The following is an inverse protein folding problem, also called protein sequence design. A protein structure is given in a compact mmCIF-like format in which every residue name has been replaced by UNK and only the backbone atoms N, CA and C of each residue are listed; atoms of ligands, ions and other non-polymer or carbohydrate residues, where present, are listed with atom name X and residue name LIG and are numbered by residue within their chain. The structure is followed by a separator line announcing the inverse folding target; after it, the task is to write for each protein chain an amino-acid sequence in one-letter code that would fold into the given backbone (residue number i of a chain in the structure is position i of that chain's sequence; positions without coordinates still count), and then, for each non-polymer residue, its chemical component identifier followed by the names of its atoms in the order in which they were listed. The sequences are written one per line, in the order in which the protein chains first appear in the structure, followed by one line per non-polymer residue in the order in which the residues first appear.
data_IF_579283839410
#
_entry.id   IF_579283839410
#
_cell.length_a   1.000
_cell.length_b   1.000
_cell.length_c   1.000
_cell.angle_alpha   90.00
_cell.angle_beta   90.00
_cell.angle_gamma   90.00
#
_symmetry.space_group_name_H-M   'P 1'
#
loop_
_entity.id
_entity.type
_entity.pdbx_description
1 polymer ?
#
# COMPACT_ATOMS: atom_id res chain seq x y z
N UNK A 1 3.66 12.77 24.55
CA UNK A 1 2.83 12.61 23.14
C UNK A 1 2.16 11.07 22.75
N UNK A 2 1.47 10.95 22.36
CA UNK A 2 0.44 9.67 22.56
C UNK A 2 1.19 8.76 21.35
N UNK A 3 1.97 7.48 22.10
CA UNK A 3 2.35 6.32 21.01
C UNK A 3 1.09 5.77 20.22
N UNK A 4 -0.02 5.73 20.15
CA UNK A 4 -1.32 5.52 19.56
C UNK A 4 -1.63 6.40 18.20
N UNK A 5 -1.02 7.68 18.77
CA UNK A 5 -1.29 8.64 17.91
C UNK A 5 0.01 8.74 16.69
N UNK A 6 0.82 8.35 17.22
CA UNK A 6 2.16 8.43 16.44
C UNK A 6 2.01 7.01 15.15
N UNK A 7 1.92 5.58 16.07
CA UNK A 7 1.62 4.75 15.12
C UNK A 7 0.29 4.80 14.26
N UNK A 8 -1.09 5.48 14.32
CA UNK A 8 -1.24 5.94 13.45
C UNK A 8 -1.24 6.55 12.05
N UNK A 9 -0.65 7.90 12.58
CA UNK A 9 0.33 8.78 11.30
C UNK A 9 1.12 7.90 11.10
N UNK A 10 2.21 7.41 11.37
CA UNK A 10 2.76 6.07 10.38
C UNK A 10 2.16 5.34 9.75
N UNK A 11 1.07 4.65 10.11
CA UNK A 11 0.06 3.63 9.17
C UNK A 11 -0.14 4.21 7.99
N UNK A 12 -0.66 5.48 7.86
CA UNK A 12 -1.49 6.39 7.43
C UNK A 12 -0.37 6.93 6.58
N UNK A 13 0.93 7.47 6.80
CA UNK A 13 1.84 7.51 5.65
C UNK A 13 2.64 6.49 5.02
N UNK A 14 2.31 5.05 5.49
CA UNK A 14 2.80 3.97 4.68
C UNK A 14 2.12 4.02 3.75
N UNK A 15 0.62 3.39 4.20
CA UNK A 15 -0.40 3.31 3.19
C UNK A 15 -0.64 4.30 2.30
N UNK A 16 -0.25 5.35 2.30
CA UNK A 16 -0.55 6.59 1.45
C UNK A 16 0.77 6.37 0.58
N UNK A 17 1.93 5.76 0.54
CA UNK A 17 3.24 5.91 -0.31
C UNK A 17 2.91 4.43 -1.03
N UNK A 18 2.23 3.34 -0.26
CA UNK A 18 1.84 2.05 -1.08
C UNK A 18 1.01 2.40 -1.95
N UNK A 19 0.19 3.24 -1.83
CA UNK A 19 -0.93 3.49 -3.04
C UNK A 19 -0.57 4.26 -4.01
N UNK A 20 0.01 5.51 -3.70
CA UNK A 20 0.70 5.67 -4.47
C UNK A 20 1.96 4.62 -5.50
N UNK A 21 2.64 3.70 -5.35
CA UNK A 21 3.44 2.25 -5.44
C UNK A 21 2.50 2.11 -6.45
N UNK A 22 1.38 1.91 -6.08
CA UNK A 22 0.07 1.16 -7.60
C UNK A 22 -0.40 1.92 -7.65
N UNK A 23 -0.76 3.23 -7.85
CA UNK A 23 -0.69 4.05 -9.14
C UNK A 23 0.30 4.40 -10.46
N UNK A 24 1.58 4.29 -9.60
CA UNK A 24 2.58 4.53 -10.57
C UNK A 24 3.00 2.90 -11.31
N UNK A 25 2.45 2.18 -10.35
CA UNK A 25 2.87 0.97 -11.27
C UNK A 25 1.81 0.92 -12.53
N UNK A 26 0.50 0.84 -12.31
CA UNK A 26 -0.46 0.62 -12.40
C UNK A 26 -0.51 1.45 -14.29
N UNK A 27 -0.45 2.98 -13.91
CA UNK A 27 -0.01 3.65 -14.89
C UNK A 27 0.65 3.24 -16.14
N UNK A 28 1.97 2.60 -15.73
CA UNK A 28 3.25 1.77 -16.58
C UNK A 28 2.58 0.91 -16.99
N UNK A 29 1.62 0.24 -16.59
CA UNK A 29 1.45 -1.39 -17.06
C UNK A 29 1.19 -1.16 -18.90
N UNK A 30 1.84 -2.09 -19.85
CA UNK A 30 1.88 -1.89 -20.76
C UNK A 30 0.83 -3.84 -21.38
N UNK A 31 0.08 -3.77 -22.51
CA UNK A 31 -0.37 -4.87 -23.06
C UNK A 31 0.15 -6.25 -23.14
N UNK A 32 1.73 -5.55 -23.25
CA UNK A 32 2.41 -7.09 -23.25
C UNK A 32 3.48 -7.11 -21.94
N UNK A 33 3.11 -6.18 -20.74
CA UNK A 33 3.60 -6.40 -19.19
C UNK A 33 3.29 -8.03 -18.67
N UNK A 34 4.20 -8.80 -18.27
CA UNK A 34 4.06 -10.14 -17.57
C UNK A 34 3.37 -10.02 -16.56
N UNK A 35 3.29 -11.16 -15.84
CA UNK A 35 2.70 -11.90 -14.33
C UNK A 35 3.47 -10.73 -13.50
N UNK A 36 4.68 -10.65 -13.56
CA UNK A 36 5.45 -10.23 -12.62
C UNK A 36 5.13 -8.76 -12.26
N UNK A 37 4.62 -7.66 -13.02
CA UNK A 37 4.05 -6.59 -12.37
C UNK A 37 3.05 -6.77 -11.87
N UNK A 38 2.03 -7.49 -12.25
CA UNK A 38 0.27 -7.78 -11.82
C UNK A 38 0.79 -7.95 -10.26
N UNK A 39 2.00 -9.74 -10.18
CA UNK A 39 1.73 -9.79 -8.80
C UNK A 39 2.74 -8.65 -8.10
N UNK A 40 3.26 -7.63 -8.45
CA UNK A 40 3.62 -6.58 -7.49
C UNK A 40 2.61 -5.84 -7.15
N UNK A 41 2.40 -5.62 -8.24
CA UNK A 41 0.34 -4.59 -7.99
C UNK A 41 -0.25 -5.15 -6.65
N UNK A 42 -0.62 -6.38 -6.68
CA UNK A 42 -1.47 -7.40 -6.28
C UNK A 42 -0.71 -7.50 -4.73
N UNK A 43 0.57 -7.80 -4.43
CA UNK A 43 1.21 -7.87 -3.32
C UNK A 43 1.26 -6.64 -2.46
N UNK A 44 0.66 -5.38 -3.17
CA UNK A 44 1.37 -4.22 -2.93
C UNK A 44 0.09 -3.82 -1.97
N UNK A 45 -1.34 -4.48 -3.16
CA UNK A 45 -2.83 -4.14 -2.22
C UNK A 45 -3.08 -4.94 -1.48
N UNK A 46 -2.04 -6.24 -1.50
CA UNK A 46 -2.74 -7.02 -0.12
C UNK A 46 -1.78 -6.28 1.07
N UNK A 47 -0.79 -5.79 1.00
CA UNK A 47 -0.23 -5.09 2.14
C UNK A 47 -0.80 -4.07 2.28
N UNK A 48 -1.18 -3.17 1.68
CA UNK A 48 -2.24 -1.64 2.10
C UNK A 48 -3.38 -1.91 3.43
N UNK A 49 -4.07 -3.77 2.89
CA UNK A 49 -5.23 -4.15 3.18
C UNK A 49 -5.21 -4.48 4.33
N UNK A 50 -3.45 -5.33 4.45
CA UNK A 50 -3.15 -5.52 6.09
C UNK A 50 -2.97 -3.97 7.55
N UNK A 51 -2.07 -3.08 6.95
CA UNK A 51 -2.17 -1.85 7.22
C UNK A 51 -2.81 -1.24 7.49
N UNK A 52 -4.24 -1.27 6.52
CA UNK A 52 -5.55 -0.39 6.55
C UNK A 52 -6.46 -1.47 8.21
N UNK A 53 -6.39 -2.85 8.00
CA UNK A 53 -6.96 -3.07 9.12
C UNK A 53 -5.88 -2.63 10.63
N UNK A 54 -4.62 -3.08 10.37
CA UNK A 54 -4.14 -2.53 11.83
C UNK A 54 -4.04 -1.38 12.07
N UNK A 55 -4.52 -0.07 11.16
CA UNK A 55 -4.97 0.81 11.59
C UNK A 55 -6.19 0.86 12.49
N UNK A 56 -6.88 -0.14 11.98
CA UNK A 56 -8.55 0.03 12.55
C UNK A 56 -8.42 -0.33 14.10
N UNK A 57 -7.56 -0.92 14.16
CA UNK A 57 -7.02 -1.74 15.27
C UNK A 57 -6.47 -0.73 16.64
N UNK A 58 -5.86 0.39 16.11
CA UNK A 58 -5.09 1.02 17.19
C UNK A 58 -5.35 2.28 17.30
#
# INVERSE_FOLDING_TARGET
MNTIEEEARHLNMTIKVLKEQVEIFTSRLEPHDTGHIHTTISTLKHRIGELENERETV
#
